data_IF_978970491103
#
_entry.id   IF_978970491103
#
_cell.length_a   1.000
_cell.length_b   1.000
_cell.length_c   1.000
_cell.angle_alpha   90.00
_cell.angle_beta   90.00
_cell.angle_gamma   90.00
#
_symmetry.space_group_name_H-M   'P 1'
#
loop_
_entity.id
_entity.type
_entity.pdbx_description
1 polymer ?
#
# COMPACT_ATOMS: atom_id res chain seq x y z
N UNK A 1 -32.36 27.33 15.60
CA UNK A 1 -32.48 29.00 15.26
C UNK A 1 -31.10 29.77 15.74
N UNK A 2 -30.74 29.82 15.12
CA UNK A 2 -29.16 31.29 15.68
C UNK A 2 -28.11 31.38 14.90
N UNK A 3 -28.44 32.41 13.87
CA UNK A 3 -27.31 33.09 12.58
C UNK A 3 -25.83 33.47 13.05
N UNK A 4 -24.94 33.00 12.30
CA UNK A 4 -23.99 33.94 12.83
C UNK A 4 -23.41 35.06 12.07
N UNK A 5 -22.82 35.73 12.38
CA UNK A 5 -22.51 37.60 12.58
C UNK A 5 -21.10 37.43 11.54
N UNK A 6 -21.04 38.42 10.72
CA UNK A 6 -20.18 38.62 9.35
C UNK A 6 -18.85 39.15 10.21
N UNK A 7 -17.71 39.03 9.85
CA UNK A 7 -16.40 39.50 10.08
C UNK A 7 -15.79 40.97 8.84
N UNK A 8 -15.62 41.75 9.71
CA UNK A 8 -15.30 43.03 8.94
C UNK A 8 -14.13 42.95 7.84
N UNK A 9 -14.34 43.33 6.82
CA UNK A 9 -13.45 43.75 5.52
C UNK A 9 -12.80 45.05 5.72
N UNK A 10 -11.35 45.06 6.16
CA UNK A 10 -10.65 46.58 6.16
C UNK A 10 -9.81 46.68 4.87
N UNK A 11 -10.51 47.56 4.14
CA UNK A 11 -9.75 48.31 3.11
C UNK A 11 -8.74 49.25 3.60
N UNK A 12 -7.60 49.37 3.01
CA UNK A 12 -6.89 50.05 2.67
C UNK A 12 -6.85 51.21 1.52
N UNK A 13 -7.11 52.30 1.28
CA UNK A 13 -6.75 52.85 0.45
C UNK A 13 -5.46 54.01 0.38
N UNK A 14 -4.21 54.01 -0.69
CA UNK A 14 -3.73 55.07 -1.15
C UNK A 14 -3.96 55.64 -2.18
N UNK A 15 -4.39 57.09 -2.13
CA UNK A 15 -4.31 57.29 -2.93
C UNK A 15 -3.15 58.83 -3.55
N UNK A 16 -2.67 58.96 -4.50
CA UNK A 16 -2.04 59.92 -5.64
C UNK A 16 -1.53 61.08 -4.94
N UNK A 17 -0.99 61.41 -6.13
CA UNK A 17 0.02 62.99 -6.46
C UNK A 17 1.16 62.64 -5.98
N UNK A 18 1.80 63.19 -7.49
CA UNK A 18 1.03 64.13 -8.56
C UNK A 18 2.76 65.24 -9.08
N UNK A 19 2.19 65.43 -10.30
CA UNK A 19 2.90 66.43 -10.98
C UNK A 19 4.19 66.58 -11.61
N UNK A 20 4.55 66.33 -12.66
CA UNK A 20 4.38 67.86 -13.80
C UNK A 20 5.63 68.91 -13.21
N UNK A 21 6.27 69.02 -14.35
CA UNK A 21 7.16 69.98 -14.67
C UNK A 21 8.63 69.78 -15.79
N UNK A 22 8.47 69.96 -17.10
CA UNK A 22 8.57 71.15 -17.83
C UNK A 22 9.84 71.61 -18.07
N UNK A 23 10.57 71.30 -19.15
CA UNK A 23 10.93 72.47 -19.83
C UNK A 23 12.28 73.08 -19.91
N UNK A 24 13.71 72.86 -20.97
CA UNK A 24 13.40 73.65 -22.11
C UNK A 24 14.84 73.98 -22.35
N UNK A 25 15.29 73.55 -23.48
CA UNK A 25 16.12 74.59 -24.34
C UNK A 25 17.40 74.83 -24.31
N UNK A 26 18.49 74.69 -25.23
CA UNK A 26 19.74 74.87 -25.64
C UNK A 26 20.37 74.66 -26.63
N UNK A 27 20.20 76.06 -28.18
CA UNK A 27 20.76 75.60 -29.09
C UNK A 27 21.83 76.12 -29.23
N UNK A 28 22.50 75.66 -29.93
CA UNK A 28 24.05 76.73 -30.88
C UNK A 28 24.98 76.14 -30.50
N UNK A 29 25.39 76.04 -31.91
CA UNK A 29 27.06 75.94 -31.97
C UNK A 29 27.78 75.49 -32.92
N UNK A 30 27.35 76.43 -34.02
CA UNK A 30 28.03 76.11 -35.39
C UNK A 30 29.42 75.81 -35.39
N UNK A 31 30.04 75.28 -36.72
CA UNK A 31 31.42 75.53 -37.44
C UNK A 31 32.61 74.91 -37.09
N UNK A 32 33.32 74.22 -37.80
CA UNK A 32 33.25 74.55 -39.60
C UNK A 32 34.75 73.34 -39.71
N UNK A 33 34.53 73.62 -40.71
CA UNK A 33 35.33 73.02 -42.05
C UNK A 33 37.23 73.09 -41.62
N UNK A 34 37.92 71.73 -42.15
CA UNK A 34 38.71 71.75 -43.30
C UNK A 34 38.84 70.87 -44.12
N UNK A 35 38.80 70.41 -44.91
CA UNK A 35 39.39 69.93 -46.66
C UNK A 35 40.62 69.17 -46.76
N UNK A 36 41.18 67.77 -46.57
CA UNK A 36 42.53 68.03 -47.62
C UNK A 36 41.96 66.52 -47.73
N UNK A 37 42.07 66.33 -49.35
CA UNK A 37 42.49 65.58 -50.32
C UNK A 37 42.15 63.68 -50.03
N UNK A 38 41.79 63.43 -50.94
CA UNK A 38 41.59 61.95 -51.71
C UNK A 38 43.01 61.68 -51.81
N UNK A 39 43.53 60.68 -51.68
CA UNK A 39 44.59 60.16 -52.68
C UNK A 39 43.62 58.19 -52.61
N UNK A 40 43.29 58.12 -53.76
CA UNK A 40 43.43 56.78 -54.44
C UNK A 40 44.19 55.24 -54.41
N UNK A 41 44.33 54.81 -53.07
CA UNK A 41 44.97 53.71 -53.34
C UNK A 41 44.23 52.47 -53.65
N UNK A 42 44.28 51.78 -55.11
CA UNK A 42 44.00 50.48 -55.71
C UNK A 42 44.52 49.41 -54.29
N UNK A 43 43.47 49.04 -53.82
CA UNK A 43 43.40 47.87 -52.61
C UNK A 43 43.50 46.24 -53.90
N UNK A 44 44.43 45.81 -54.19
CA UNK A 44 44.79 44.44 -54.03
C UNK A 44 44.16 43.53 -53.83
N UNK A 45 43.29 42.56 -54.33
CA UNK A 45 42.56 41.52 -54.00
C UNK A 45 43.90 40.68 -54.44
N UNK A 46 43.80 39.95 -52.61
CA UNK A 46 44.74 39.05 -52.39
C UNK A 46 44.92 38.98 -50.74
N UNK A 47 44.36 38.85 -50.30
CA UNK A 47 43.65 38.05 -48.83
C UNK A 47 44.72 37.01 -48.62
N UNK A 48 45.86 37.10 -47.75
CA UNK A 48 46.97 35.96 -46.98
C UNK A 48 45.53 35.49 -45.93
N UNK A 49 45.22 34.06 -46.71
CA UNK A 49 44.79 32.62 -46.56
C UNK A 49 45.41 32.02 -45.29
N UNK A 50 46.05 33.25 -44.18
CA UNK A 50 46.69 31.93 -43.03
C UNK A 50 45.24 31.34 -42.69
N UNK A 51 45.84 29.99 -42.81
CA UNK A 51 45.10 28.98 -41.89
C UNK A 51 45.12 29.23 -40.26
N UNK A 52 43.47 29.12 -40.10
CA UNK A 52 43.31 29.18 -38.58
C UNK A 52 43.45 27.78 -38.00
N UNK A 53 43.90 28.30 -36.71
CA UNK A 53 44.48 27.10 -36.26
C UNK A 53 42.77 26.72 -35.26
N UNK A 54 42.77 25.61 -35.61
CA UNK A 54 41.18 24.98 -34.69
C UNK A 54 41.60 23.52 -34.15
N UNK A 55 40.92 23.36 -33.25
CA UNK A 55 40.71 21.80 -32.32
C UNK A 55 39.70 21.38 -33.11
N UNK A 56 39.81 19.93 -33.51
CA UNK A 56 38.92 19.35 -34.15
C UNK A 56 38.25 17.34 -33.79
N UNK A 57 36.98 17.23 -33.34
CA UNK A 57 36.91 16.10 -33.39
C UNK A 57 36.13 15.64 -34.15
N UNK A 58 36.29 14.03 -34.24
CA UNK A 58 35.24 13.55 -34.90
C UNK A 58 33.80 12.64 -34.75
N UNK A 59 32.89 12.77 -35.34
CA UNK A 59 31.53 12.93 -35.05
C UNK A 59 31.60 11.58 -34.98
N UNK A 60 31.25 10.37 -34.23
CA UNK A 60 31.65 8.98 -33.58
C UNK A 60 29.85 8.58 -33.78
N UNK A 61 29.52 7.48 -33.42
CA UNK A 61 28.81 6.43 -33.27
C UNK A 61 28.70 5.59 -31.83
N UNK A 62 27.84 6.08 -31.44
CA UNK A 62 28.07 5.97 -30.14
C UNK A 62 26.32 5.37 -29.70
N UNK A 63 26.38 4.55 -28.42
CA UNK A 63 24.94 3.85 -27.96
C UNK A 63 24.88 5.05 -26.62
N UNK A 64 23.91 5.70 -26.46
CA UNK A 64 23.89 6.92 -26.10
C UNK A 64 22.51 6.97 -24.86
N UNK A 65 22.13 6.74 -23.69
CA UNK A 65 21.55 6.23 -22.55
C UNK A 65 20.09 7.72 -22.89
N UNK A 66 19.00 7.53 -23.18
CA UNK A 66 17.75 8.28 -23.04
C UNK A 66 17.20 8.44 -21.28
N UNK A 67 17.49 9.26 -20.82
CA UNK A 67 16.92 9.32 -19.41
C UNK A 67 16.14 10.45 -19.07
N UNK A 68 14.88 10.28 -18.18
CA UNK A 68 14.29 11.20 -17.48
C UNK A 68 14.77 11.19 -16.40
N UNK A 69 14.75 13.19 -15.93
CA UNK A 69 15.47 13.33 -14.85
C UNK A 69 13.96 14.27 -14.03
N UNK A 70 14.10 13.81 -12.72
CA UNK A 70 12.47 14.46 -11.89
C UNK A 70 13.46 14.22 -10.24
N UNK A 71 12.81 15.21 -9.45
CA UNK A 71 12.60 14.82 -8.21
C UNK A 71 11.67 14.16 -7.42
N UNK A 72 11.66 13.18 -6.72
CA UNK A 72 11.05 12.31 -6.01
C UNK A 72 10.88 12.41 -4.72
N UNK A 73 10.18 11.85 -3.71
CA UNK A 73 10.03 11.75 -2.20
C UNK A 73 10.06 10.39 -2.03
N UNK A 74 10.83 10.25 -1.09
CA UNK A 74 10.89 8.74 -0.51
C UNK A 74 9.49 8.59 0.51
N UNK A 75 9.23 7.02 0.36
CA UNK A 75 8.07 6.28 0.65
C UNK A 75 8.37 5.73 1.66
N UNK A 76 8.08 4.79 2.81
CA UNK A 76 7.91 3.96 3.47
C UNK A 76 7.17 3.07 2.39
N UNK A 77 7.69 1.68 2.87
CA UNK A 77 6.62 0.46 1.57
C UNK A 77 5.34 -0.08 2.22
N UNK A 78 5.77 0.19 3.88
CA UNK A 78 4.09 0.21 4.10
C UNK A 78 4.13 0.93 6.02
N UNK A 79 3.15 1.76 6.30
CA UNK A 79 2.91 2.13 7.51
C UNK A 79 2.02 1.47 8.22
N UNK A 80 2.07 0.86 9.10
CA UNK A 80 1.04 0.88 10.30
C UNK A 80 1.06 2.13 11.46
N UNK A 81 -0.19 2.06 11.69
CA UNK A 81 -0.55 2.45 12.91
C UNK A 81 -1.01 1.62 14.13
N UNK A 82 -0.22 1.76 15.21
CA UNK A 82 -0.87 0.52 15.82
C UNK A 82 -1.28 0.83 17.07
N UNK A 83 -2.74 0.68 17.06
CA UNK A 83 -3.60 1.52 18.39
C UNK A 83 -3.81 0.10 19.22
N UNK A 84 -4.25 0.58 20.64
CA UNK A 84 -4.99 -0.56 21.42
C UNK A 84 -6.04 -1.03 20.82
N UNK A 85 -6.69 -2.27 21.18
CA UNK A 85 -8.00 -2.78 21.04
C UNK A 85 -8.83 -2.84 22.45
N UNK A 86 -7.90 -2.87 23.39
CA UNK A 86 -8.78 -2.72 24.85
C UNK A 86 -8.34 -1.73 25.33
N UNK A 87 -9.31 -1.18 26.35
CA UNK A 87 -8.90 -0.04 26.97
C UNK A 87 -8.01 -0.60 28.42
N UNK A 88 -7.46 0.01 28.89
CA UNK A 88 -6.86 -0.28 30.52
C UNK A 88 -5.25 0.69 30.53
N UNK A 89 -4.06 0.22 31.10
CA UNK A 89 -2.93 1.05 31.67
C UNK A 89 -2.44 0.50 31.04
N UNK A 90 -1.68 1.11 30.02
CA UNK A 90 -0.28 0.60 29.69
C UNK A 90 0.84 -0.03 30.53
N UNK A 91 0.77 -1.45 30.70
CA UNK A 91 1.82 -1.58 31.46
C UNK A 91 3.43 -1.68 31.75
N UNK A 92 3.70 -1.92 30.18
CA UNK A 92 5.11 -2.17 29.65
C UNK A 92 5.01 -1.49 28.40
N UNK A 93 6.71 -1.15 27.86
CA UNK A 93 6.62 -0.88 26.22
C UNK A 93 8.56 -1.87 26.01
N UNK A 94 8.13 -2.22 25.47
CA UNK A 94 9.55 -3.55 24.96
C UNK A 94 10.41 -3.25 23.95
N UNK A 95 9.72 -1.50 23.63
CA UNK A 95 11.29 -1.45 22.23
C UNK A 95 11.41 -0.08 22.95
N UNK A 96 12.62 0.79 21.81
CA UNK A 96 13.18 1.79 22.18
C UNK A 96 12.64 2.39 20.75
N UNK A 97 12.63 3.86 20.51
CA UNK A 97 11.95 4.43 19.77
C UNK A 97 13.27 4.45 18.53
N UNK A 98 12.52 4.30 17.29
CA UNK A 98 13.57 4.16 16.17
C UNK A 98 14.39 2.65 16.10
N UNK A 99 14.26 1.69 16.89
CA UNK A 99 14.34 0.66 16.73
C UNK A 99 13.74 -0.71 15.81
N UNK A 100 14.59 -1.07 14.86
CA UNK A 100 14.10 -2.62 14.19
C UNK A 100 13.08 -3.36 14.88
N UNK A 101 12.03 -3.69 14.64
CA UNK A 101 11.08 -4.47 15.19
C UNK A 101 10.99 -5.80 14.01
N UNK A 102 10.26 -7.02 13.89
CA UNK A 102 10.37 -7.86 13.26
C UNK A 102 8.57 -8.16 13.39
N UNK A 103 7.97 -8.56 12.39
CA UNK A 103 6.66 -9.05 12.81
C UNK A 103 6.34 -9.92 13.88
N UNK A 104 5.49 -9.67 14.97
CA UNK A 104 5.49 -10.76 16.43
C UNK A 104 6.50 -10.35 17.47
N UNK A 105 7.30 -9.52 17.33
CA UNK A 105 8.00 -8.68 18.41
C UNK A 105 6.90 -8.03 19.27
N UNK A 106 7.10 -8.22 20.80
CA UNK A 106 6.35 -7.66 21.66
C UNK A 106 6.84 -6.39 21.46
N UNK A 107 5.22 -5.06 21.61
CA UNK A 107 5.68 -3.76 21.56
C UNK A 107 5.08 -3.36 23.09
N UNK A 108 4.06 -3.91 23.00
CA UNK A 108 3.37 -3.01 24.30
C UNK A 108 2.78 -4.42 25.25
N UNK A 109 2.42 -4.58 26.72
CA UNK A 109 1.56 -5.20 27.43
C UNK A 109 0.65 -3.99 28.00
N UNK A 110 -0.31 -4.10 27.93
CA UNK A 110 -1.74 -3.95 28.78
C UNK A 110 -1.63 -3.91 30.26
N UNK A 111 -2.36 -3.65 31.05
CA UNK A 111 -2.46 -4.66 32.38
C UNK A 111 -3.72 -5.87 32.15
N UNK A 112 -3.39 -6.96 32.17
CA UNK A 112 -4.30 -7.85 31.75
C UNK A 112 -5.37 -8.42 32.59
N UNK A 113 -5.49 -7.97 34.02
CA UNK A 113 -5.56 -8.19 34.94
C UNK A 113 -6.92 -8.25 35.10
N UNK A 114 -7.89 -7.23 34.52
CA UNK A 114 -9.13 -6.88 34.31
C UNK A 114 -9.68 -7.98 33.45
N UNK A 115 -8.89 -8.52 32.68
CA UNK A 115 -9.92 -9.39 31.77
C UNK A 115 -9.05 -10.73 31.83
N UNK A 116 -8.10 -11.33 32.60
CA UNK A 116 -7.99 -12.67 32.93
C UNK A 116 -8.68 -12.87 34.00
N UNK A 117 -9.84 -11.92 35.09
CA UNK A 117 -10.81 -11.99 35.86
C UNK A 117 -11.77 -12.32 35.39
N UNK A 118 -12.36 -11.53 33.78
CA UNK A 118 -13.15 -11.58 33.10
C UNK A 118 -13.36 -13.06 32.53
N UNK A 119 -11.99 -13.15 32.13
CA UNK A 119 -12.18 -15.02 31.53
C UNK A 119 -12.45 -15.76 32.82
N UNK A 120 -11.77 -16.13 34.24
CA UNK A 120 -11.82 -16.79 35.31
C UNK A 120 -13.56 -16.70 35.27
N UNK A 121 -14.06 -15.85 35.25
CA UNK A 121 -15.63 -15.69 35.63
C UNK A 121 -16.88 -16.37 34.28
N UNK A 122 -16.22 -16.09 32.95
CA UNK A 122 -16.73 -16.86 31.82
C UNK A 122 -16.49 -18.25 32.04
N UNK A 123 -14.95 -18.74 32.52
CA UNK A 123 -15.41 -20.10 32.43
C UNK A 123 -15.63 -20.98 33.87
N UNK A 124 -15.91 -20.11 34.36
CA UNK A 124 -16.81 -20.78 35.86
C UNK A 124 -18.13 -20.78 35.99
N UNK A 125 -18.88 -19.80 34.90
CA UNK A 125 -20.15 -19.64 34.14
C UNK A 125 -20.34 -21.19 33.01
N UNK A 126 -19.02 -21.47 32.19
CA UNK A 126 -19.10 -22.70 31.43
C UNK A 126 -18.80 -24.15 32.55
N UNK A 127 -18.60 -23.87 33.48
CA UNK A 127 -18.45 -25.15 34.08
C UNK A 127 -19.60 -25.33 34.68
N UNK A 128 -20.60 -24.37 35.13
CA UNK A 128 -21.95 -24.25 36.21
C UNK A 128 -22.67 -24.71 34.99
N UNK A 129 -22.33 -24.36 33.61
CA UNK A 129 -23.62 -25.15 32.97
C UNK A 129 -23.12 -26.08 32.30
N UNK A 130 -21.69 -26.94 32.15
CA UNK A 130 -21.41 -28.31 32.32
C UNK A 130 -22.51 -29.26 33.33
N UNK A 131 -22.38 -28.64 34.43
CA UNK A 131 -22.90 -29.35 35.50
C UNK A 131 -24.21 -29.38 35.30
N UNK A 132 -25.06 -27.86 34.65
CA UNK A 132 -26.91 -28.62 34.21
C UNK A 132 -26.61 -29.43 33.45
N UNK A 133 -26.17 -29.63 32.52
CA UNK A 133 -25.88 -30.57 31.18
C UNK A 133 -26.07 -31.88 32.19
N UNK A 134 -25.18 -32.31 33.48
CA UNK A 134 -25.28 -33.81 33.72
C UNK A 134 -26.18 -33.61 34.66
N UNK A 135 -26.99 -32.83 35.17
CA UNK A 135 -28.49 -32.68 36.14
C UNK A 135 -29.73 -33.06 34.89
N UNK A 136 -29.64 -32.58 34.19
CA UNK A 136 -30.94 -32.72 32.55
C UNK A 136 -30.58 -34.05 32.18
N UNK A 137 -29.49 -34.78 32.02
CA UNK A 137 -28.93 -35.99 31.63
C UNK A 137 -29.78 -36.91 32.53
N UNK A 138 -29.39 -36.62 33.98
CA UNK A 138 -29.67 -37.80 34.89
C UNK A 138 -31.42 -37.63 34.92
N UNK A 139 -31.71 -36.54 34.69
CA UNK A 139 -33.46 -36.48 34.56
C UNK A 139 -33.75 -37.02 33.54
N UNK A 140 -33.51 -37.53 32.31
CA UNK A 140 -33.54 -38.54 31.02
C UNK A 140 -33.51 -40.11 31.39
N UNK A 141 -32.69 -40.35 32.25
CA UNK A 141 -32.59 -41.14 33.07
C UNK A 141 -33.89 -41.96 33.70
N UNK A 142 -33.53 -41.12 34.56
CA UNK A 142 -34.79 -41.21 35.78
C UNK A 142 -36.87 -41.19 34.88
N UNK A 143 -36.58 -40.35 33.57
CA UNK A 143 -38.27 -40.37 33.16
C UNK A 143 -38.10 -41.62 31.80
N UNK A 144 -36.39 -42.20 31.56
CA UNK A 144 -36.57 -43.27 30.78
C UNK A 144 -36.89 -44.53 32.05
N UNK A 145 -36.68 -44.37 33.18
CA UNK A 145 -36.82 -45.73 34.56
C UNK A 145 -38.27 -46.07 34.53
N UNK A 146 -38.87 -43.95 34.65
CA UNK A 146 -40.56 -44.15 34.65
C UNK A 146 -41.58 -45.21 33.63
N UNK A 147 -41.01 -44.46 32.13
CA UNK A 147 -41.58 -45.69 31.15
C UNK A 147 -41.44 -46.70 31.23
N UNK A 148 -40.36 -47.69 31.62
CA UNK A 148 -40.41 -48.67 32.19
C UNK A 148 -40.92 -49.36 32.95
N UNK A 149 -41.07 -48.68 34.11
CA UNK A 149 -41.77 -49.25 35.20
C UNK A 149 -43.44 -49.02 34.80
N UNK A 150 -44.00 -48.06 33.93
CA UNK A 150 -45.05 -48.29 33.28
C UNK A 150 -45.48 -49.07 32.45
N UNK A 151 -44.28 -49.82 31.47
CA UNK A 151 -44.85 -50.69 30.59
C UNK A 151 -44.65 -52.24 31.79
N UNK A 152 -44.13 -51.96 32.26
CA UNK A 152 -44.15 -53.58 33.75
C UNK A 152 -45.69 -53.51 34.16
N UNK A 153 -46.24 -52.34 34.48
CA UNK A 153 -47.50 -52.63 34.95
C UNK A 153 -48.07 -52.72 33.99
N UNK A 154 -48.58 -52.56 32.38
CA UNK A 154 -49.46 -52.63 31.65
C UNK A 154 -48.96 -53.99 31.48
N UNK A 155 -47.29 -54.77 31.28
CA UNK A 155 -47.53 -56.32 30.76
C UNK A 155 -48.20 -57.03 31.69
N UNK A 156 -48.28 -56.72 33.53
CA UNK A 156 -48.66 -57.53 34.59
C UNK A 156 -50.31 -57.11 34.24
N UNK A 157 -51.03 -56.46 33.87
CA UNK A 157 -52.37 -55.99 33.98
C UNK A 157 -52.97 -56.50 32.34
N UNK A 158 -52.16 -56.23 31.31
CA UNK A 158 -52.59 -57.48 30.09
C UNK A 158 -52.39 -59.09 30.14
N UNK A 159 -51.89 -59.70 31.40
CA UNK A 159 -51.93 -61.05 31.24
C UNK A 159 -53.31 -61.07 32.40
N UNK A 160 -54.24 -60.16 33.16
CA UNK A 160 -54.87 -60.39 34.30
C UNK A 160 -56.08 -59.96 33.26
N UNK A 161 -55.89 -59.25 31.91
CA UNK A 161 -57.21 -59.09 31.66
C UNK A 161 -57.12 -60.51 30.80
N UNK A 162 -56.28 -60.95 29.95
CA UNK A 162 -56.64 -61.83 29.23
C UNK A 162 -56.70 -63.49 29.58
N UNK A 163 -56.52 -63.22 31.02
CA UNK A 163 -56.80 -64.40 31.82
C UNK A 163 -58.80 -64.23 32.16
N UNK A 164 -59.08 -63.12 32.40
CA UNK A 164 -60.44 -62.93 33.03
C UNK A 164 -61.33 -62.52 31.29
N UNK A 165 -60.71 -62.40 30.15
CA UNK A 165 -61.23 -62.94 29.34
C UNK A 165 -61.79 -64.27 28.89
N UNK A 166 -60.62 -65.00 28.85
CA UNK A 166 -60.71 -66.50 28.79
C UNK A 166 -61.65 -67.34 29.47
N UNK A 167 -61.50 -66.47 31.22
CA UNK A 167 -63.36 -66.83 32.05
C UNK A 167 -64.08 -66.35 31.44
N UNK A 168 -64.31 -65.48 30.55
CA UNK A 168 -65.49 -64.76 30.44
C UNK A 168 -66.32 -65.09 29.03
N UNK A 169 -64.92 -65.68 27.84
CA UNK A 169 -65.43 -66.54 26.79
C UNK A 169 -65.93 -68.28 27.16
N UNK A 170 -65.21 -68.56 28.21
CA UNK A 170 -65.81 -70.22 28.65
C UNK A 170 -66.83 -70.23 29.32
N UNK A 171 -67.16 -69.28 30.43
CA UNK A 171 -68.72 -69.24 31.14
C UNK A 171 -69.79 -68.48 30.49
N UNK A 172 -69.41 -67.92 28.99
CA UNK A 172 -70.94 -67.75 28.00
C UNK A 172 -70.76 -69.00 27.13
N UNK A 173 -69.63 -70.03 26.90
CA UNK A 173 -69.75 -70.90 26.62
C UNK A 173 -70.96 -72.26 27.17
N UNK A 174 -70.92 -72.04 27.96
CA UNK A 174 -71.07 -73.02 29.68
C UNK A 174 -72.85 -72.19 29.90
N UNK A 175 -72.93 -71.10 29.53
CA UNK A 175 -74.58 -70.67 29.25
C UNK A 175 -75.22 -71.26 28.08
N UNK A 176 -74.18 -71.24 26.94
CA UNK A 176 -75.33 -71.18 25.86
C UNK A 176 -75.79 -73.24 25.92
N UNK A 177 -74.90 -74.11 27.06
CA UNK A 177 -75.25 -75.62 27.29
C UNK A 177 -75.89 -75.11 28.37
N UNK A 178 -76.77 -74.54 29.05
CA UNK A 178 -77.26 -74.04 30.14
C UNK A 178 -76.88 -75.09 31.35
N UNK A 179 -75.51 -74.74 32.10
CA UNK A 179 -74.77 -75.51 32.83
C UNK A 179 -74.43 -74.26 33.71
N UNK A 180 -74.53 -72.94 33.36
CA UNK A 180 -74.62 -71.88 34.19
C UNK A 180 -75.48 -70.68 34.13
N UNK A 181 -75.79 -69.73 35.53
CA UNK A 181 -76.57 -68.74 35.47
C UNK A 181 -76.13 -67.26 34.65
N UNK A 182 -77.47 -66.88 33.80
CA UNK A 182 -76.97 -65.43 32.98
C UNK A 182 -76.52 -65.06 34.21
N UNK A 183 -76.83 -64.58 35.19
CA UNK A 183 -76.07 -63.85 36.21
C UNK A 183 -74.20 -63.95 36.56
N UNK A 184 -74.14 -65.22 36.41
CA UNK A 184 -72.86 -65.66 36.42
C UNK A 184 -72.04 -65.50 35.25
N UNK A 185 -72.52 -65.59 34.25
CA UNK A 185 -71.85 -65.50 32.46
C UNK A 185 -71.67 -63.75 32.59
N UNK A 186 -72.38 -63.14 33.09
CA UNK A 186 -72.48 -61.43 33.43
C UNK A 186 -71.39 -61.07 34.33
N UNK A 187 -71.50 -61.43 35.09
CA UNK A 187 -70.40 -61.41 35.84
C UNK A 187 -68.74 -61.42 35.86
N UNK A 188 -68.59 -62.55 35.54
CA UNK A 188 -67.38 -62.39 34.30
C UNK A 188 -67.29 -61.73 32.69
N UNK A 189 -68.33 -61.41 32.40
CA UNK A 189 -68.11 -60.37 30.89
C UNK A 189 -68.09 -59.07 31.39
N UNK A 190 -68.81 -58.57 32.89
CA UNK A 190 -68.03 -57.34 33.24
C UNK A 190 -66.84 -57.39 33.69
N UNK A 191 -66.43 -58.70 34.51
CA UNK A 191 -65.29 -58.58 35.37
C UNK A 191 -63.92 -58.03 33.70
N UNK A 192 -64.17 -59.13 32.64
CA UNK A 192 -62.94 -58.71 31.62
C UNK A 192 -63.13 -57.54 31.50
N UNK A 193 -64.16 -56.86 30.59
CA UNK A 193 -64.63 -55.57 30.54
C UNK A 193 -63.44 -54.52 31.48
N UNK A 194 -64.06 -54.97 32.77
CA UNK A 194 -63.53 -53.89 33.58
C UNK A 194 -61.48 -54.03 33.85
N UNK A 195 -61.22 -55.19 33.63
CA UNK A 195 -59.64 -55.34 33.33
C UNK A 195 -59.24 -54.93 32.22
N UNK A 196 -60.46 -55.02 30.82
CA UNK A 196 -59.87 -54.28 29.37
C UNK A 196 -59.46 -52.61 30.04
N UNK A 197 -60.51 -52.36 30.68
CA UNK A 197 -60.06 -50.90 31.22
C UNK A 197 -59.22 -50.26 31.63
N UNK A 198 -58.80 -51.12 32.64
CA UNK A 198 -57.48 -51.02 33.16
C UNK A 198 -56.17 -51.05 31.92
N UNK A 199 -56.45 -51.82 31.90
CA UNK A 199 -54.59 -52.03 30.57
C UNK A 199 -55.29 -50.80 29.57
N UNK A 200 -56.49 -50.35 29.10
CA UNK A 200 -56.47 -49.03 28.06
C UNK A 200 -55.72 -47.85 29.20
N UNK A 201 -56.54 -47.46 30.65
CA UNK A 201 -56.08 -46.79 31.35
C UNK A 201 -54.43 -46.78 31.77
N UNK A 202 -53.93 -47.86 31.59
CA UNK A 202 -52.18 -47.95 31.96
C UNK A 202 -51.38 -47.89 30.65
N UNK A 203 -52.24 -48.12 29.66
CA UNK A 203 -51.53 -47.81 28.22
C UNK A 203 -51.23 -46.20 28.03
N UNK A 204 -52.56 -45.71 28.72
CA UNK A 204 -52.26 -43.98 28.61
C UNK A 204 -51.60 -43.39 29.62
N UNK A 205 -51.39 -44.37 30.95
CA UNK A 205 -50.01 -43.79 31.69
C UNK A 205 -48.80 -43.81 30.84
N UNK A 206 -48.46 -44.89 30.16
CA UNK A 206 -47.24 -45.24 29.25
C UNK A 206 -46.83 -43.85 28.24
N UNK A 207 -47.97 -43.64 27.36
CA UNK A 207 -48.05 -42.43 26.75
C UNK A 207 -47.90 -41.25 27.87
N UNK A 208 -48.30 -40.84 28.68
CA UNK A 208 -47.74 -39.61 29.84
C UNK A 208 -46.50 -40.27 30.28
N UNK A 209 -45.93 -40.88 30.79
CA UNK A 209 -44.29 -41.25 30.80
C UNK A 209 -43.57 -40.91 29.41
N UNK A 210 -43.49 -41.52 28.36
CA UNK A 210 -43.06 -41.01 27.42
C UNK A 210 -43.24 -39.63 27.13
N UNK A 211 -44.26 -38.92 26.99
CA UNK A 211 -43.96 -37.53 26.74
C UNK A 211 -43.11 -36.57 27.76
N UNK A 212 -42.92 -37.14 29.44
CA UNK A 212 -42.43 -37.06 30.00
C UNK A 212 -40.66 -36.74 29.88
N UNK A 213 -40.21 -38.35 29.32
CA UNK A 213 -39.14 -38.16 28.52
C UNK A 213 -39.09 -37.11 27.23
N UNK A 214 -39.66 -36.83 26.74
CA UNK A 214 -39.45 -36.00 25.66
C UNK A 214 -39.20 -34.45 26.09
N UNK A 215 -39.85 -34.22 27.30
CA UNK A 215 -39.87 -33.09 27.93
C UNK A 215 -38.41 -32.65 28.98
N UNK A 216 -37.68 -33.78 29.50
CA UNK A 216 -36.26 -34.32 29.67
C UNK A 216 -35.43 -34.15 28.69
N UNK A 217 -35.78 -34.25 27.88
CA UNK A 217 -35.10 -34.74 26.58
C UNK A 217 -34.74 -32.77 25.90
N UNK A 218 -35.73 -32.26 25.85
CA UNK A 218 -36.04 -30.83 25.65
C UNK A 218 -35.51 -29.93 26.48
N UNK A 219 -35.67 -30.19 27.73
CA UNK A 219 -34.50 -29.63 28.99
C UNK A 219 -32.55 -30.16 29.04
N UNK A 220 -33.13 -31.05 28.51
CA UNK A 220 -31.31 -31.54 27.99
C UNK A 220 -30.42 -30.60 27.15
N UNK A 221 -31.49 -30.75 26.02
CA UNK A 221 -30.50 -29.55 24.90
C UNK A 221 -30.90 -28.29 25.57
N UNK A 222 -31.72 -27.73 26.05
CA UNK A 222 -31.47 -26.13 26.50
C UNK A 222 -30.25 -26.30 27.18
N UNK A 223 -30.40 -27.07 28.32
CA UNK A 223 -28.56 -27.12 29.11
C UNK A 223 -27.51 -27.40 28.05
N UNK A 224 -27.35 -28.15 26.97
CA UNK A 224 -26.41 -27.93 25.69
C UNK A 224 -26.55 -26.63 25.38
N UNK A 225 -27.09 -26.14 24.95
CA UNK A 225 -27.68 -24.90 24.12
C UNK A 225 -26.55 -23.90 25.12
N UNK A 226 -27.21 -24.15 27.01
CA UNK A 226 -26.21 -23.15 27.35
C UNK A 226 -24.53 -23.22 27.61
N UNK A 227 -24.39 -24.57 27.39
CA UNK A 227 -22.86 -25.15 27.59
C UNK A 227 -22.45 -24.06 26.12
N UNK A 228 -23.29 -24.26 24.95
CA UNK A 228 -22.78 -23.70 24.07
C UNK A 228 -22.62 -21.73 23.89
N UNK A 229 -23.71 -21.66 24.52
CA UNK A 229 -23.24 -19.78 25.09
C UNK A 229 -22.18 -19.57 26.20
N UNK A 230 -21.90 -20.56 26.67
CA UNK A 230 -21.08 -20.41 28.18
C UNK A 230 -19.44 -20.52 26.87
N UNK A 231 -19.49 -21.51 26.26
CA UNK A 231 -18.30 -21.30 25.69
C UNK A 231 -17.89 -20.55 24.90
N UNK A 232 -18.70 -20.03 23.98
CA UNK A 232 -18.62 -18.66 22.64
C UNK A 232 -18.42 -17.42 24.13
N UNK A 233 -18.81 -17.22 25.49
CA UNK A 233 -18.29 -15.98 26.00
C UNK A 233 -16.75 -16.53 26.34
N UNK A 234 -16.05 -17.80 27.01
CA UNK A 234 -15.30 -18.07 27.24
C UNK A 234 -13.90 -17.45 25.72
N UNK A 235 -14.62 -18.15 24.56
CA UNK A 235 -13.81 -17.84 23.66
C UNK A 235 -13.95 -15.75 23.58
N UNK A 236 -14.78 -15.55 23.48
CA UNK A 236 -14.84 -14.04 23.73
C UNK A 236 -14.09 -13.07 24.69
N UNK A 237 -13.95 -13.72 25.97
CA UNK A 237 -13.35 -13.39 26.56
C UNK A 237 -11.74 -13.64 26.37
N UNK A 238 -11.71 -14.77 26.28
CA UNK A 238 -9.79 -15.19 25.69
C UNK A 238 -9.19 -14.28 24.40
N UNK A 239 -10.39 -13.65 23.44
CA UNK A 239 -9.57 -12.21 22.76
C UNK A 239 -9.29 -11.53 23.28
N UNK A 240 -10.41 -10.98 23.82
CA UNK A 240 -9.86 -9.37 24.47
C UNK A 240 -8.52 -9.65 25.58
N UNK A 241 -8.53 -10.67 26.11
CA UNK A 241 -7.04 -11.18 26.50
C UNK A 241 -6.03 -10.61 25.77
N UNK A 242 -6.17 -11.70 24.78
CA UNK A 242 -5.00 -12.00 23.40
C UNK A 242 -4.69 -9.95 23.16
N UNK A 243 -5.50 -9.72 23.00
CA UNK A 243 -5.45 -7.71 22.69
C UNK A 243 -4.37 -6.88 23.66
N UNK A 244 -4.59 -7.33 24.75
CA UNK A 244 -3.23 -7.38 26.01
C UNK A 244 -2.01 -7.27 25.84
N UNK A 245 -1.54 -7.90 24.98
CA UNK A 245 -0.46 -8.00 24.39
C UNK A 245 0.42 -7.50 22.96
N UNK A 246 0.11 -6.29 22.65
CA UNK A 246 0.44 -5.92 21.43
C UNK A 246 2.13 -6.34 20.45
N UNK A 247 1.97 -6.50 19.69
CA UNK A 247 3.16 -7.03 19.43
C UNK A 247 3.25 -6.63 17.41
N UNK A 248 4.11 -6.65 16.84
CA UNK A 248 4.16 -5.93 15.40
C UNK A 248 3.72 -6.80 14.35
N UNK A 249 2.75 -5.89 13.64
CA UNK A 249 2.07 -6.42 12.86
C UNK A 249 2.91 -6.58 11.25
N UNK A 250 4.12 -6.18 11.62
CA UNK A 250 5.17 -6.27 10.18
C UNK A 250 6.34 -6.01 10.37
N UNK A 251 7.47 -6.15 9.86
CA UNK A 251 9.29 -5.63 9.87
C UNK A 251 9.21 -4.36 9.60
N UNK A 252 9.87 -3.76 10.44
CA UNK A 252 9.48 -2.20 9.88
C UNK A 252 10.46 -1.36 11.55
N UNK A 253 10.75 -0.32 11.15
CA UNK A 253 11.43 1.17 12.15
C UNK A 253 10.48 1.64 12.84
N UNK A 254 10.39 1.53 13.99
CA UNK A 254 9.30 2.06 15.12
C UNK A 254 9.84 3.61 14.85
N UNK A 255 8.75 4.38 15.32
CA UNK A 255 8.55 5.36 14.90
C UNK A 255 8.45 5.87 16.73
N UNK A 256 7.88 7.29 17.15
CA UNK A 256 8.28 7.82 18.34
C UNK A 256 6.97 7.26 19.08
N UNK A 257 7.23 7.01 20.23
CA UNK A 257 6.15 6.39 20.97
C UNK A 257 5.73 7.77 21.60
N UNK A 258 3.98 7.61 21.51
CA UNK A 258 3.23 8.55 21.58
C UNK A 258 2.29 8.49 23.13
N UNK A 259 2.81 7.49 23.74
CA UNK A 259 2.36 6.90 25.08
C UNK A 259 3.22 6.59 25.87
N UNK A 260 3.30 6.89 27.27
CA UNK A 260 4.07 6.50 27.92
C UNK A 260 3.44 5.47 28.81
N UNK A 261 4.74 4.34 29.09
CA UNK A 261 4.38 3.35 30.37
C UNK A 261 3.47 4.15 31.90
N UNK A 262 2.83 3.45 32.03
CA UNK A 262 1.82 4.24 33.23
C UNK A 262 0.67 4.77 32.73
N UNK A 263 0.59 5.37 31.36
CA UNK A 263 -0.84 6.19 31.22
C UNK A 263 -1.87 4.88 30.67
N UNK A 264 -3.23 5.48 30.91
CA UNK A 264 -4.23 4.83 30.63
C UNK A 264 -4.52 5.08 29.04
N UNK A 265 -4.57 3.87 28.39
CA UNK A 265 -5.07 3.94 26.88
C UNK A 265 -6.61 3.68 26.87
N UNK A 266 -7.16 3.90 25.20
CA UNK A 266 -8.22 3.63 24.93
C UNK A 266 -8.29 2.84 23.67
N UNK A 267 -9.37 1.78 23.79
CA UNK A 267 -9.56 0.74 22.54
C UNK A 267 -9.80 2.11 21.31
N UNK A 268 -9.25 1.79 20.43
CA UNK A 268 -9.81 2.43 18.94
C UNK A 268 -9.55 3.30 19.05
N UNK A 269 -8.66 4.57 19.73
CA UNK A 269 -8.00 5.83 19.93
C UNK A 269 -7.73 6.26 18.41
N UNK A 270 -8.00 7.01 17.88
CA UNK A 270 -7.48 8.13 17.02
C UNK A 270 -6.05 8.15 16.54
N UNK A 271 -5.40 8.31 18.22
CA UNK A 271 -3.65 8.52 18.15
C UNK A 271 -2.96 7.03 18.22
N UNK A 272 -2.02 6.69 17.24
CA UNK A 272 -1.63 5.73 17.41
C UNK A 272 -0.55 5.34 19.38
N UNK A 273 -0.37 4.14 19.39
CA UNK A 273 0.49 4.25 20.50
C UNK A 273 2.15 4.42 19.80
N UNK A 274 1.97 3.36 18.46
CA UNK A 274 3.89 3.73 17.51
C UNK A 274 3.24 3.97 16.12
N UNK A 275 3.74 4.24 15.30
CA UNK A 275 3.73 4.11 14.06
C UNK A 275 5.31 3.35 13.78
N UNK A 276 4.76 1.99 12.54
CA UNK A 276 5.81 1.00 12.11
C UNK A 276 6.15 1.33 10.91
N UNK A 277 6.95 1.66 10.47
CA UNK A 277 7.31 1.73 8.71
C UNK A 277 8.16 0.85 8.13
N UNK A 278 8.22 0.48 7.49
CA UNK A 278 8.76 -0.60 6.72
C UNK A 278 9.47 0.35 5.68
N UNK A 279 11.08 -0.22 6.05
CA UNK A 279 12.22 0.85 5.50
C UNK A 279 12.68 -0.05 4.50
N UNK A 280 12.46 -1.03 4.39
CA UNK A 280 13.07 -2.03 3.69
C UNK A 280 12.32 -3.62 3.48
N UNK A 281 11.90 -3.37 1.85
CA UNK A 281 12.58 -2.33 0.85
C UNK A 281 11.65 -0.97 1.01
N UNK A 282 12.24 -0.02 0.49
CA UNK A 282 11.72 1.44 0.65
C UNK A 282 11.18 1.85 -1.13
N UNK A 283 10.12 2.72 -0.68
CA UNK A 283 9.38 3.50 -2.32
C UNK A 283 10.28 4.56 -2.35
N UNK A 284 10.46 4.87 -3.55
CA UNK A 284 10.26 6.27 -4.25
C UNK A 284 9.34 6.78 -5.42
N UNK A 285 8.60 7.82 -4.96
CA UNK A 285 7.51 7.95 -5.96
C UNK A 285 8.19 9.38 -6.58
N UNK A 286 7.61 9.44 -7.61
CA UNK A 286 8.11 10.38 -8.64
C UNK A 286 6.97 10.48 -9.60
N UNK A 287 6.74 11.99 -10.12
CA UNK A 287 5.77 12.48 -11.07
C UNK A 287 6.72 12.19 -12.67
N UNK A 288 6.00 12.01 -13.50
CA UNK A 288 6.43 12.00 -15.20
C UNK A 288 5.01 12.43 -15.92
N UNK A 289 5.36 13.72 -16.74
CA UNK A 289 5.03 14.31 -18.14
C UNK A 289 3.60 13.18 -18.77
N UNK A 290 2.64 13.55 -18.71
CA UNK A 290 1.67 12.10 -19.71
C UNK A 290 2.47 11.49 -20.67
N UNK A 291 2.68 12.92 -21.74
CA UNK A 291 3.49 12.37 -22.86
C UNK A 291 4.32 11.63 -23.14
N UNK A 292 5.05 10.98 -21.99
CA UNK A 292 6.24 10.37 -21.98
C UNK A 292 5.49 8.82 -21.40
N UNK A 293 4.39 8.56 -20.78
CA UNK A 293 3.93 7.42 -20.37
C UNK A 293 4.15 6.35 -21.65
N UNK A 294 3.59 6.45 -23.04
CA UNK A 294 3.41 5.70 -24.07
C UNK A 294 5.13 5.02 -24.16
N UNK A 295 5.96 5.24 -23.90
CA UNK A 295 7.50 5.58 -24.50
C UNK A 295 7.69 4.46 -23.09
N UNK A 296 7.46 5.10 -21.65
CA UNK A 296 7.57 4.08 -20.37
C UNK A 296 7.07 2.58 -20.61
N UNK A 297 5.56 2.68 -20.83
CA UNK A 297 4.38 1.72 -21.11
C UNK A 297 5.48 0.92 -21.88
N UNK A 298 5.88 1.06 -23.34
CA UNK A 298 6.55 0.48 -24.45
C UNK A 298 7.69 -0.04 -24.29
N UNK A 299 8.51 0.72 -23.14
CA UNK A 299 10.28 -0.06 -22.60
C UNK A 299 9.89 -1.04 -21.67
N UNK A 300 8.97 -0.67 -20.61
CA UNK A 300 8.70 -1.73 -19.41
C UNK A 300 8.24 -2.77 -19.79
N UNK A 301 7.52 -2.85 -20.76
CA UNK A 301 7.07 -4.80 -21.28
C UNK A 301 8.02 -5.32 -22.15
N UNK A 302 9.33 -4.42 -22.31
CA UNK A 302 10.18 -5.68 -22.86
C UNK A 302 11.50 -5.73 -21.45
N UNK A 303 11.66 -4.87 -20.48
CA UNK A 303 12.38 -4.88 -19.83
C UNK A 303 12.30 -4.00 -18.63
N UNK A 304 12.51 -4.47 -17.20
CA UNK A 304 12.33 -3.84 -16.28
C UNK A 304 13.04 -2.95 -16.12
N UNK A 305 12.72 -1.31 -15.91
CA UNK A 305 13.44 -0.03 -16.18
C UNK A 305 13.81 0.37 -15.16
N UNK A 306 15.46 1.08 -15.13
CA UNK A 306 16.33 0.98 -13.64
C UNK A 306 16.20 2.49 -13.31
N UNK A 307 16.11 2.32 -12.23
CA UNK A 307 15.65 4.09 -11.95
C UNK A 307 17.22 4.09 -10.75
N UNK A 308 18.10 5.14 -10.85
CA UNK A 308 18.63 5.39 -9.91
C UNK A 308 18.15 6.72 -9.17
N UNK A 309 18.58 7.11 -7.88
CA UNK A 309 18.38 7.86 -6.95
C UNK A 309 19.51 8.46 -6.20
N UNK A 310 19.53 9.58 -6.39
CA UNK A 310 20.61 10.63 -5.32
C UNK A 310 20.21 11.28 -4.34
N UNK A 311 20.16 11.17 -3.17
CA UNK A 311 19.45 12.08 -2.05
C UNK A 311 20.38 13.54 -2.17
N UNK A 312 19.48 14.71 -1.96
CA UNK A 312 20.14 16.27 -2.39
C UNK A 312 21.81 16.35 -2.34
N UNK A 313 21.66 15.79 -0.60
CA UNK A 313 23.09 16.47 0.15
C UNK A 313 24.00 15.02 -0.32
N UNK A 314 24.03 14.19 -1.06
CA UNK A 314 24.77 13.36 -0.73
C UNK A 314 25.60 13.23 -2.39
N UNK A 315 26.66 13.44 -2.30
CA UNK A 315 27.40 13.36 -3.57
C UNK A 315 28.03 11.86 -4.03
N UNK A 316 27.53 10.78 -2.96
CA UNK A 316 27.78 9.71 -3.29
C UNK A 316 27.47 9.14 -5.03
N UNK A 317 27.77 7.34 -4.50
CA UNK A 317 27.32 6.13 -5.72
C UNK A 317 25.59 6.77 -5.57
N UNK A 318 25.34 6.70 -7.26
CA UNK A 318 23.61 6.40 -6.81
C UNK A 318 23.27 5.06 -6.78
N UNK A 319 21.76 5.09 -6.04
CA UNK A 319 21.39 4.26 -5.38
C UNK A 319 20.35 3.35 -6.79
N UNK A 320 20.70 2.28 -7.11
CA UNK A 320 19.62 1.37 -7.91
C UNK A 320 18.40 1.09 -6.88
N UNK A 321 17.26 1.45 -8.36
CA UNK A 321 16.07 0.86 -7.95
C UNK A 321 15.23 0.33 -9.31
N UNK A 322 14.19 -0.43 -9.30
CA UNK A 322 13.45 -0.78 -10.45
C UNK A 322 12.05 0.06 -10.39
N UNK A 323 11.40 0.68 -11.20
CA UNK A 323 10.17 1.01 -11.81
C UNK A 323 9.42 -0.56 -11.59
N UNK A 324 8.47 -0.33 -10.11
CA UNK A 324 7.45 -1.40 -9.53
C UNK A 324 5.88 -0.95 -10.61
N UNK A 325 5.71 0.37 -10.41
CA UNK A 325 4.14 0.84 -10.56
C UNK A 325 4.45 2.29 -11.01
N UNK A 326 3.37 2.33 -12.04
CA UNK A 326 3.14 3.27 -13.13
C UNK A 326 1.28 3.40 -12.58
N UNK A 327 1.24 4.71 -11.89
CA UNK A 327 -0.72 5.14 -11.89
C UNK A 327 -1.40 5.19 -13.19
N UNK A 328 -2.28 4.24 -13.18
CA UNK A 328 -3.78 4.50 -14.05
C UNK A 328 -4.45 5.47 -14.02
N UNK A 329 -4.05 6.65 -13.36
CA UNK A 329 -4.56 8.30 -13.15
C UNK A 329 -4.13 9.50 -13.75
N UNK A 330 -4.31 10.34 -14.34
CA UNK A 330 -3.75 11.46 -14.83
C UNK A 330 -3.68 12.44 -13.33
N UNK A 331 -2.67 13.11 -13.13
CA UNK A 331 -3.12 14.44 -12.34
C UNK A 331 -3.57 15.28 -13.43
N UNK A 332 -4.76 16.01 -13.34
CA UNK A 332 -5.48 16.71 -14.03
C UNK A 332 -5.00 17.99 -13.76
N UNK A 333 -4.74 18.23 -12.55
CA UNK A 333 -4.14 20.11 -12.35
C UNK A 333 -2.64 19.92 -13.09
N UNK A 334 -1.59 19.25 -13.11
CA UNK A 334 -0.25 19.35 -13.31
C UNK A 334 -0.02 18.58 -15.04
N UNK A 335 -0.82 17.65 -15.04
CA UNK A 335 -0.85 17.15 -16.30
C UNK A 335 0.60 15.92 -16.39
N UNK A 336 0.35 15.75 -15.33
CA UNK A 336 1.54 13.94 -14.74
C UNK A 336 0.96 13.06 -14.18
N UNK A 337 1.41 11.78 -14.43
CA UNK A 337 1.52 10.67 -13.79
C UNK A 337 2.30 10.34 -12.63
N UNK A 338 2.03 9.92 -11.52
CA UNK A 338 2.75 9.30 -10.34
C UNK A 338 3.22 7.43 -10.74
N UNK A 339 4.30 8.02 -10.06
CA UNK A 339 5.16 6.57 -10.86
C UNK A 339 6.33 5.85 -9.16
N UNK A 340 6.18 4.87 -9.40
CA UNK A 340 7.04 4.22 -8.13
C UNK A 340 8.16 3.62 -8.18
N UNK A 341 9.18 3.77 -8.09
CA UNK A 341 10.40 2.55 -8.07
C UNK A 341 10.48 2.36 -6.66
N UNK A 342 11.40 0.70 -6.51
CA UNK A 342 11.65 -0.05 -5.46
C UNK A 342 12.78 0.30 -5.15
N UNK A 343 13.72 0.26 -4.08
CA UNK A 343 14.47 0.30 -3.33
C UNK A 343 15.20 -0.75 -2.11
N UNK A 344 16.25 -1.85 -2.43
CA UNK A 344 16.23 -2.81 -1.15
C UNK A 344 16.82 -1.96 0.05
N UNK A 345 17.25 -0.72 -0.11
CA UNK A 345 17.53 0.67 0.80
C UNK A 345 18.35 -0.63 2.50
N UNK A 346 19.45 -1.38 2.02
CA UNK A 346 19.96 -2.04 2.88
C UNK A 346 20.76 -1.27 3.69
N UNK A 347 21.40 0.05 3.22
CA UNK A 347 22.52 0.77 4.55
C UNK A 347 21.67 1.58 4.88
N UNK A 348 20.29 2.17 4.60
CA UNK A 348 19.30 2.54 5.16
C UNK A 348 19.78 4.26 4.84
N UNK A 349 20.21 4.36 3.61
CA UNK A 349 20.81 6.21 2.69
C UNK A 349 18.92 6.70 2.46
N UNK A 350 18.21 5.58 2.27
CA UNK A 350 16.91 6.61 2.45
C UNK A 350 15.72 6.53 3.28
N UNK A 351 15.34 7.32 3.34
CA UNK A 351 14.79 8.30 4.65
C UNK A 351 13.18 8.44 4.22
N UNK A 352 12.44 7.88 4.96
CA UNK A 352 10.79 8.47 4.52
C UNK A 352 10.31 10.00 4.48
N UNK A 353 9.75 10.57 3.82
CA UNK A 353 10.06 11.85 3.91
C UNK A 353 11.08 12.77 3.22
N UNK A 354 12.05 11.69 2.87
CA UNK A 354 13.15 12.62 2.30
C UNK A 354 12.87 12.70 0.63
N UNK A 355 13.39 14.00 0.13
CA UNK A 355 13.50 14.76 -1.40
C UNK A 355 15.07 14.05 -2.05
N UNK A 356 14.61 13.28 -3.11
CA UNK A 356 15.91 12.72 -3.83
C UNK A 356 15.67 13.30 -5.30
N UNK A 357 17.10 13.21 -5.94
CA UNK A 357 17.01 13.05 -7.41
C UNK A 357 16.84 12.14 -7.94
N UNK A 358 15.64 11.89 -8.83
CA UNK A 358 15.47 10.54 -9.72
C UNK A 358 15.78 10.64 -11.13
N UNK A 359 16.93 9.60 -11.51
CA UNK A 359 17.14 9.06 -12.71
C UNK A 359 16.57 7.84 -13.68
N UNK A 360 15.63 8.04 -14.22
CA UNK A 360 14.29 6.99 -14.79
C UNK A 360 15.47 6.52 -15.67
N UNK A 361 15.82 5.64 -16.12
CA UNK A 361 16.75 5.21 -17.88
C UNK A 361 15.45 4.50 -18.29
N UNK A 362 15.01 4.85 -19.61
CA UNK A 362 14.28 4.46 -20.63
C UNK A 362 14.61 3.50 -21.22
N UNK A 363 15.86 4.12 -21.97
CA UNK A 363 16.44 2.98 -23.10
C UNK A 363 17.83 3.63 -23.27
N UNK A 364 18.32 2.79 -24.63
CA UNK A 364 19.63 3.16 -25.24
C UNK A 364 19.35 3.79 -26.67
N UNK A 365 19.70 4.55 -26.98
CA UNK A 365 19.96 4.85 -28.16
C UNK A 365 20.93 3.90 -28.84
N UNK A 366 20.57 3.22 -29.72
CA UNK A 366 21.66 2.63 -30.55
C UNK A 366 22.63 3.38 -31.69
N UNK A 367 23.38 3.48 -31.89
CA UNK A 367 24.10 4.41 -33.29
C UNK A 367 23.42 5.77 -32.97
N UNK A 368 23.60 6.64 -31.91
CA UNK A 368 23.51 8.03 -31.79
C UNK A 368 24.99 8.74 -32.53
N UNK A 369 24.84 9.44 -33.38
CA UNK A 369 26.09 10.33 -33.61
C UNK A 369 26.09 11.18 -33.05
N UNK A 370 27.44 11.38 -32.15
CA UNK A 370 28.11 12.25 -31.05
C UNK A 370 28.57 13.12 -31.42
N UNK A 371 28.89 14.22 -30.87
CA UNK A 371 29.93 15.56 -31.28
C UNK A 371 30.11 16.24 -29.76
N UNK A 372 31.68 16.65 -29.23
CA UNK A 372 31.63 17.32 -28.13
C UNK A 372 30.75 18.70 -28.16
N UNK A 373 30.33 18.56 -26.68
CA UNK A 373 28.96 19.67 -26.86
C UNK A 373 29.27 21.01 -27.45
N UNK A 374 31.22 21.10 -26.87
CA UNK A 374 32.14 22.64 -27.79
C UNK A 374 31.74 22.87 -28.77
N UNK A 375 31.71 21.80 -29.97
CA UNK A 375 31.39 22.04 -31.31
C UNK A 375 29.87 22.41 -31.72
N UNK A 376 28.98 22.71 -31.11
CA UNK A 376 28.08 22.99 -31.17
C UNK A 376 27.61 24.13 -31.12
N UNK A 377 27.34 24.94 -32.05
CA UNK A 377 26.88 26.81 -32.50
C UNK A 377 25.45 26.80 -31.91
N UNK A 378 24.78 27.96 -31.13
CA UNK A 378 24.04 28.34 -31.63
C UNK A 378 23.68 29.68 -32.33
N UNK A 379 23.05 29.49 -33.47
CA UNK A 379 22.71 30.92 -34.33
C UNK A 379 21.44 31.30 -34.39
N UNK A 380 21.12 31.94 -35.08
CA UNK A 380 19.64 32.93 -35.35
C UNK A 380 18.96 32.19 -36.03
N UNK A 381 19.14 31.03 -37.19
CA UNK A 381 18.51 29.80 -37.93
C UNK A 381 18.60 28.08 -37.50
N UNK A 382 18.60 28.25 -35.87
CA UNK A 382 19.29 26.86 -34.88
C UNK A 382 20.25 27.02 -34.71
N UNK A 383 20.40 25.08 -34.35
CA UNK A 383 22.23 24.88 -33.72
C UNK A 383 23.02 24.68 -35.52
N UNK A 384 24.40 25.24 -35.45
CA UNK A 384 25.35 24.61 -36.06
C UNK A 384 26.37 23.73 -36.32
N UNK A 385 27.05 23.56 -36.41
CA UNK A 385 28.59 22.92 -36.55
C UNK A 385 29.24 23.67 -37.48
N UNK A 386 30.33 23.50 -37.68
CA UNK A 386 31.33 23.67 -38.03
C UNK A 386 32.52 22.59 -38.83
N UNK A 387 32.01 22.13 -40.00
CA UNK A 387 32.25 20.92 -40.66
C UNK A 387 33.87 21.33 -41.50
N UNK A 388 34.81 20.31 -41.16
CA UNK A 388 36.10 20.72 -42.30
C UNK A 388 36.06 19.70 -43.38
N UNK A 389 35.96 19.76 -44.37
CA UNK A 389 36.36 18.75 -45.41
C UNK A 389 37.49 18.63 -45.86
N UNK A 390 37.75 17.69 -46.77
CA UNK A 390 38.95 17.08 -47.09
C UNK A 390 40.02 17.68 -47.28
N UNK A 391 39.67 19.12 -48.48
CA UNK A 391 40.32 20.26 -48.29
C UNK A 391 40.88 21.12 -47.66
N UNK A 392 40.48 20.97 -45.98
CA UNK A 392 41.08 21.44 -44.64
C UNK A 392 39.74 22.92 -45.19
N UNK A 393 39.05 23.02 -45.46
CA UNK A 393 38.04 23.82 -45.70
C UNK A 393 36.87 23.73 -44.96
N UNK A 394 36.63 25.32 -44.21
CA UNK A 394 34.84 24.81 -43.26
C UNK A 394 33.65 25.09 -43.83
N UNK A 395 33.42 24.26 -43.83
CA UNK A 395 31.73 24.38 -44.11
C UNK A 395 30.47 24.22 -43.00
N UNK A 396 29.22 25.41 -42.85
CA UNK A 396 28.49 25.58 -41.78
C UNK A 396 27.55 24.51 -42.37
N UNK A 397 27.48 23.81 -41.22
CA UNK A 397 26.32 22.56 -41.45
C UNK A 397 25.32 23.25 -40.04
N UNK A 398 23.85 23.37 -40.66
CA UNK A 398 22.64 23.17 -39.60
C UNK A 398 22.52 21.72 -39.00
N UNK A 399 22.74 21.68 -37.47
CA UNK A 399 22.15 20.49 -36.87
C UNK A 399 21.17 20.60 -36.65
N UNK A 400 20.00 19.23 -36.20
CA UNK A 400 19.34 19.50 -34.97
C UNK A 400 20.17 18.55 -33.58
N UNK A 401 19.89 18.70 -33.06
CA UNK A 401 20.52 18.75 -32.11
C UNK A 401 19.56 17.59 -30.52
N UNK A 402 19.96 16.50 -30.15
CA UNK A 402 19.03 15.98 -29.26
C UNK A 402 19.75 16.11 -28.26
N UNK A 403 19.51 14.92 -27.13
CA UNK A 403 19.99 15.54 -25.74
C UNK A 403 21.53 15.39 -25.36
N UNK A 404 22.31 16.16 -24.40
CA UNK A 404 23.48 16.39 -24.12
C UNK A 404 23.71 15.32 -22.99
N UNK A 405 24.86 14.20 -23.34
CA UNK A 405 25.15 13.42 -22.41
C UNK A 405 26.80 13.53 -21.95
N UNK A 406 27.25 13.60 -21.09
CA UNK A 406 28.68 13.85 -20.33
C UNK A 406 29.66 14.33 -21.37
N UNK A 407 29.24 15.38 -21.68
CA UNK A 407 30.01 16.61 -22.46
C UNK A 407 29.91 16.54 -24.02
N UNK A 408 29.24 15.30 -24.52
CA UNK A 408 28.55 15.08 -25.76
C UNK A 408 27.19 15.21 -26.25
N UNK A 409 27.18 15.91 -27.34
CA UNK A 409 25.80 16.51 -27.81
C UNK A 409 25.09 15.09 -28.67
N UNK A 410 23.79 14.76 -28.63
CA UNK A 410 23.53 13.85 -30.08
C UNK A 410 22.95 14.87 -30.95
N UNK A 411 23.07 14.53 -32.06
CA UNK A 411 23.17 14.81 -33.51
C UNK A 411 22.20 14.05 -34.17
N UNK A 412 20.79 14.78 -34.42
CA UNK A 412 19.82 13.59 -34.77
C UNK A 412 19.42 13.93 -36.63
N UNK A 413 20.21 15.05 -37.15
CA UNK A 413 20.15 15.74 -38.06
C UNK A 413 21.20 16.36 -38.95
N UNK A 414 21.93 16.43 -39.68
CA UNK A 414 22.75 17.02 -40.23
C UNK A 414 24.24 16.31 -40.37
N UNK A 415 24.71 15.74 -39.50
CA UNK A 415 26.37 14.86 -39.57
C UNK A 415 26.42 13.37 -40.12
N UNK A 416 27.44 13.26 -40.17
CA UNK A 416 27.35 11.72 -40.71
C UNK A 416 28.57 11.45 -39.97
N UNK A 417 28.51 10.05 -39.47
CA UNK A 417 29.72 9.35 -38.91
C UNK A 417 31.16 9.62 -39.68
N UNK A 418 31.99 10.50 -38.90
CA UNK A 418 33.34 10.36 -40.32
C UNK A 418 33.45 12.06 -40.11
N UNK A 419 32.42 12.51 -39.73
CA UNK A 419 33.13 13.92 -40.13
C UNK A 419 33.51 14.60 -39.03
N UNK A 420 34.16 15.41 -39.46
CA UNK A 420 35.69 16.34 -38.82
C UNK A 420 34.78 17.24 -38.31
N UNK A 421 34.82 17.83 -36.68
CA UNK A 421 34.05 18.94 -36.28
C UNK A 421 34.67 19.74 -35.57
N UNK A 422 34.76 21.54 -36.08
CA UNK A 422 35.79 22.08 -34.91
C UNK A 422 35.02 22.40 -33.44
N UNK A 423 36.10 21.71 -32.58
CA UNK A 423 35.59 22.28 -31.01
C UNK A 423 36.22 23.32 -30.25
N UNK A 424 37.20 23.99 -31.43
CA UNK A 424 38.09 25.09 -30.59
C UNK A 424 38.18 25.46 -31.66
N UNK A 425 38.20 27.32 -31.19
CA UNK A 425 38.83 28.63 -32.60
C UNK A 425 37.74 28.78 -33.46
N UNK A 426 36.60 28.51 -33.43
CA UNK A 426 35.33 28.77 -34.08
C UNK A 426 35.08 29.89 -34.21
N UNK A 427 35.30 31.04 -33.24
CA UNK A 427 35.12 32.42 -33.41
C UNK A 427 36.01 33.51 -34.27
N UNK A 428 37.10 33.23 -34.71
CA UNK A 428 37.51 33.17 -35.95
C UNK A 428 37.34 32.56 -37.44
N UNK A 429 36.07 31.71 -37.39
CA UNK A 429 35.83 30.71 -38.72
C UNK A 429 34.99 31.74 -39.52
N UNK A 430 35.37 31.69 -41.02
CA UNK A 430 34.10 32.21 -41.52
C UNK A 430 33.65 31.23 -42.31
N UNK A 431 32.60 31.13 -43.35
CA UNK A 431 32.20 29.82 -44.34
C UNK A 431 33.68 29.98 -45.39
N UNK A 432 34.20 28.76 -45.97
CA UNK A 432 35.15 28.75 -46.46
C UNK A 432 36.45 28.67 -46.10
N UNK A 433 36.32 29.16 -45.18
CA UNK A 433 38.07 29.45 -44.24
C UNK A 433 38.99 27.92 -44.28
N UNK A 434 40.54 28.40 -44.48
CA UNK A 434 41.30 27.56 -44.28
C UNK A 434 41.62 26.94 -43.15
N UNK A 435 41.70 26.03 -42.76
CA UNK A 435 41.70 26.33 -41.35
C UNK A 435 43.15 24.74 -40.75
N UNK A 436 43.67 24.94 -39.83
CA UNK A 436 45.12 24.13 -40.11
C UNK A 436 44.79 23.28 -38.30
N UNK A 437 45.12 22.04 -38.43
CA UNK A 437 44.33 21.40 -37.07
C UNK A 437 45.78 21.75 -35.69
N UNK A 438 45.14 22.19 -34.79
CA UNK A 438 46.44 22.33 -33.44
C UNK A 438 45.78 21.21 -32.68
N UNK A 439 46.54 20.08 -32.38
CA UNK A 439 46.77 19.03 -31.85
C UNK A 439 46.30 19.74 -30.22
N UNK A 440 45.59 19.16 -29.52
CA UNK A 440 45.67 19.61 -28.29
C UNK A 440 46.66 19.37 -27.08
N UNK A 441 47.09 20.87 -27.04
CA UNK A 441 48.59 20.59 -25.69
C UNK A 441 47.54 19.40 -24.85
N UNK A 442 48.51 18.29 -24.43
CA UNK A 442 47.73 17.51 -23.15
C UNK A 442 47.79 18.26 -21.94
N UNK A 443 46.88 17.91 -21.39
CA UNK A 443 46.41 18.64 -19.48
C UNK A 443 47.94 17.75 -19.32
N UNK A 444 48.79 18.98 -19.14
CA UNK A 444 50.00 19.44 -17.98
C UNK A 444 49.86 18.64 -16.51
N UNK A 445 50.05 16.76 -16.19
CA UNK A 445 50.30 16.53 -15.00
C UNK A 445 51.22 18.05 -14.15
N UNK A 446 50.50 18.57 -13.13
CA UNK A 446 51.07 19.25 -12.46
C UNK A 446 52.24 17.93 -11.86
N UNK A 447 52.74 17.88 -11.32
CA UNK A 447 54.12 17.61 -10.59
C UNK A 447 53.31 18.63 -9.67
N UNK A 448 52.80 18.23 -8.35
CA UNK A 448 53.39 18.88 -7.07
C UNK A 448 55.00 18.83 -6.53
N UNK A 449 56.04 19.83 -6.38
CA UNK A 449 56.75 19.98 -5.74
C UNK A 449 56.99 21.07 -4.94
N UNK A 450 56.99 20.51 -3.93
CA UNK A 450 56.26 21.48 -2.63
C UNK A 450 56.25 20.52 -1.47
#
# INVERSE_FOLDING_TARGET
MSKPAPFPQHSFPWLHRGRLLLLTLGLIGLSACAASDAQSAKSGKGGDKRPVPVVLATATRKSVPIFFRTTGNVQAYSTVSVTSQVDGQLNAVYFKEGQEVRKGDPLFTIDPRPLEAALDAAIANQKKAVAQVGQAQAAVVQAKAQVNQAKATVAKDLAVAKNATVQAQRYTSLLKEGAVSQDQAGQFSTNAESQSAVVAADQSNVGNAIAGVGAAQANLENARAAVRGADAAVDSARVQLSYTAINSPIDGRTGSLKVNQGNLVKANDTNPLVVISQIRPIYVTFSVPQRLIPDIKKYQSQRRLEVDVMPQKDMGTPIRGELVFIDSAVDTTTGTIQLKASFANLEGRLTPGQFVNVVLKLTEQQNAIVVPTSAVQAGQKGSFVYVVKADNTVDVRQVATGEAVSNQTVIQKGLQPGDRVVTDGQFNLTPGATVQEKKEAGAGTEKNQG
#
